data_IF_977504376415
#
_entry.id   IF_977504376415
#
_cell.length_a   1.000
_cell.length_b   1.000
_cell.length_c   1.000
_cell.angle_alpha   90.00
_cell.angle_beta   90.00
_cell.angle_gamma   90.00
#
_symmetry.space_group_name_H-M   'P 1'
#
loop_
_entity.id
_entity.type
_entity.pdbx_description
1 polymer ?
#
# COMPACT_ATOMS: atom_id res chain seq x y z
N UNK A 1 0.59 -27.18 -27.44
CA UNK A 1 0.47 -26.46 -26.32
C UNK A 1 1.35 -25.68 -24.94
N UNK A 2 0.99 -25.18 -24.87
CA UNK A 2 1.44 -24.35 -23.37
C UNK A 2 0.74 -24.98 -22.17
N UNK A 3 1.75 -25.50 -21.66
CA UNK A 3 2.03 -26.13 -20.33
C UNK A 3 1.47 -25.21 -19.40
N UNK A 4 0.13 -25.79 -18.70
CA UNK A 4 0.00 -25.31 -16.81
C UNK A 4 1.07 -25.01 -16.33
N UNK A 5 2.20 -25.88 -16.69
CA UNK A 5 3.70 -25.65 -15.58
C UNK A 5 4.02 -23.51 -16.10
N UNK A 6 4.34 -23.61 -17.32
CA UNK A 6 4.49 -22.13 -17.52
C UNK A 6 4.05 -20.65 -16.81
N UNK A 7 2.16 -21.15 -16.86
CA UNK A 7 1.91 -19.92 -15.60
C UNK A 7 2.30 -20.22 -14.49
N UNK A 8 2.52 -21.47 -13.64
CA UNK A 8 3.12 -21.61 -12.25
C UNK A 8 4.28 -20.76 -12.21
N UNK A 9 4.60 -20.95 -12.83
CA UNK A 9 6.55 -20.47 -12.56
C UNK A 9 6.48 -18.84 -12.98
N UNK A 10 5.12 -18.54 -14.08
CA UNK A 10 5.22 -16.82 -14.13
C UNK A 10 4.36 -16.11 -12.70
N UNK A 11 3.78 -17.52 -11.91
CA UNK A 11 2.93 -17.08 -10.66
C UNK A 11 4.19 -16.81 -9.72
N UNK A 12 4.80 -17.55 -9.47
CA UNK A 12 5.95 -17.50 -8.22
C UNK A 12 7.23 -16.78 -8.73
N UNK A 13 7.67 -16.27 -9.73
CA UNK A 13 8.46 -15.17 -10.07
C UNK A 13 7.61 -13.76 -9.75
N UNK A 14 6.22 -13.69 -9.82
CA UNK A 14 5.55 -12.06 -9.76
C UNK A 14 5.54 -12.04 -8.26
N UNK A 15 4.80 -13.31 -7.70
CA UNK A 15 5.12 -13.60 -5.97
C UNK A 15 6.23 -13.07 -5.36
N UNK A 16 7.47 -13.66 -6.14
CA UNK A 16 8.81 -13.08 -6.18
C UNK A 16 9.32 -11.54 -6.05
N UNK A 17 8.80 -11.11 -7.03
CA UNK A 17 9.36 -9.87 -7.94
C UNK A 17 8.43 -8.55 -6.47
N UNK A 18 7.13 -9.27 -5.78
CA UNK A 18 5.95 -8.55 -5.33
C UNK A 18 6.89 -8.41 -3.68
N UNK A 19 7.30 -9.61 -3.39
CA UNK A 19 8.23 -9.54 -2.32
C UNK A 19 9.72 -8.46 -2.39
N UNK A 20 10.16 -9.03 -3.36
CA UNK A 20 11.82 -8.25 -3.47
C UNK A 20 11.56 -6.78 -3.85
N UNK A 21 10.29 -6.67 -3.94
CA UNK A 21 10.63 -4.68 -4.52
C UNK A 21 9.98 -4.49 -3.58
N UNK A 22 9.20 -4.88 -2.07
CA UNK A 22 8.03 -4.70 -1.22
C UNK A 22 6.75 -3.79 -2.62
N UNK A 23 6.27 -4.37 -2.99
CA UNK A 23 5.37 -3.87 -3.73
C UNK A 23 4.05 -3.62 -3.16
N UNK A 24 3.36 -5.43 -2.11
CA UNK A 24 2.32 -4.98 -0.79
C UNK A 24 2.91 -3.62 -0.26
N UNK A 25 3.53 -3.14 0.30
CA UNK A 25 4.03 -2.31 1.44
C UNK A 25 3.97 -0.73 0.19
N UNK A 26 4.52 -0.69 -0.08
CA UNK A 26 4.13 0.24 -0.89
C UNK A 26 2.93 0.54 -1.36
N UNK A 27 2.13 0.25 -2.25
CA UNK A 27 0.46 0.22 -2.29
C UNK A 27 -0.08 0.71 -0.95
N UNK A 28 -0.17 -0.40 0.03
CA UNK A 28 -0.88 -0.25 1.65
C UNK A 28 -0.19 0.68 1.78
N UNK A 29 1.01 1.16 1.97
CA UNK A 29 1.44 2.92 2.61
C UNK A 29 0.54 3.95 1.65
N UNK A 30 0.39 4.01 -0.07
CA UNK A 30 -0.38 4.73 -0.69
C UNK A 30 -1.74 4.76 -0.21
N UNK A 31 -2.56 3.83 0.00
CA UNK A 31 -3.58 3.52 -0.27
C UNK A 31 -4.17 3.97 1.54
N UNK A 32 -3.14 3.65 2.31
CA UNK A 32 -3.09 4.21 3.62
C UNK A 32 -3.29 6.00 3.74
N UNK A 33 -1.87 6.44 2.67
CA UNK A 33 -2.38 7.75 3.08
C UNK A 33 -3.40 8.36 2.00
N UNK A 34 -4.21 7.94 1.48
CA UNK A 34 -5.12 8.37 0.38
C UNK A 34 -6.16 8.30 1.52
N UNK A 35 -6.53 7.22 2.19
CA UNK A 35 -8.05 6.81 3.15
C UNK A 35 -7.80 7.62 4.00
N UNK A 36 -6.60 8.20 4.40
CA UNK A 36 -6.49 9.06 6.17
C UNK A 36 -6.57 10.64 5.27
N UNK A 37 -5.84 11.03 4.67
CA UNK A 37 -5.50 12.31 4.15
C UNK A 37 -7.01 12.85 3.65
N UNK A 38 -8.17 12.07 2.83
CA UNK A 38 -8.66 11.99 1.72
C UNK A 38 -9.21 12.98 0.74
N UNK A 39 -7.93 13.42 -0.02
CA UNK A 39 -7.12 14.22 -0.59
C UNK A 39 -8.49 14.84 -1.71
N UNK A 40 -8.94 15.90 -1.92
CA UNK A 40 -9.53 16.37 -3.32
C UNK A 40 -9.24 16.08 -4.54
N UNK A 41 -8.10 15.73 -5.35
CA UNK A 41 -7.34 15.16 -5.93
C UNK A 41 -6.34 14.50 -5.52
N UNK A 42 -7.01 12.75 -5.76
CA UNK A 42 -6.20 11.28 -5.23
C UNK A 42 -4.70 11.24 -6.06
N UNK A 43 -5.33 11.37 -7.25
CA UNK A 43 -4.42 11.04 -8.15
C UNK A 43 -2.89 12.17 -8.28
N UNK A 44 -3.34 13.10 -8.08
CA UNK A 44 -2.06 14.52 -8.00
C UNK A 44 -1.38 14.01 -6.05
N UNK A 45 -1.96 13.93 -5.33
CA UNK A 45 -1.94 13.04 -3.86
C UNK A 45 -0.68 12.16 -4.22
N UNK A 46 -1.41 10.91 -4.99
CA UNK A 46 -0.74 10.09 -5.16
C UNK A 46 0.90 9.99 -5.80
N UNK A 47 1.10 11.09 -6.64
CA UNK A 47 2.07 11.56 -7.20
C UNK A 47 3.22 12.01 -6.72
N UNK A 48 2.55 13.02 -5.52
CA UNK A 48 3.70 13.51 -4.65
C UNK A 48 4.49 12.17 -3.30
N UNK A 49 3.03 11.25 -3.28
CA UNK A 49 3.74 10.11 -2.25
C UNK A 49 4.59 9.06 -3.16
N UNK A 50 4.54 9.14 -4.42
CA UNK A 50 5.43 8.26 -5.45
C UNK A 50 7.15 9.14 -5.59
N UNK A 51 6.72 10.58 -5.56
CA UNK A 51 8.25 11.16 -5.49
C UNK A 51 9.14 11.16 -4.60
N UNK A 52 8.27 11.27 -3.19
CA UNK A 52 8.84 10.69 -1.96
C UNK A 52 8.82 8.98 -1.68
N UNK A 53 8.75 8.59 -2.32
CA UNK A 53 8.98 6.76 -2.66
C UNK A 53 10.26 6.92 -3.16
N UNK A 54 10.38 7.52 -4.40
CA UNK A 54 11.62 7.13 -4.98
C UNK A 54 13.23 7.86 -4.14
N UNK A 55 12.88 8.72 -3.03
CA UNK A 55 14.07 9.26 -2.06
C UNK A 55 14.44 8.20 -1.15
N UNK A 56 13.59 7.27 -0.83
CA UNK A 56 13.54 6.92 0.44
C UNK A 56 13.37 5.40 0.25
N UNK A 57 14.06 4.38 0.62
CA UNK A 57 14.12 3.32 0.48
C UNK A 57 13.31 2.32 1.32
N UNK A 58 13.38 2.65 2.48
CA UNK A 58 12.79 2.03 3.74
C UNK A 58 11.48 2.61 3.78
N UNK A 59 10.13 2.85 2.89
CA UNK A 59 9.08 2.94 2.98
C UNK A 59 8.22 2.09 4.02
N UNK A 60 8.20 2.76 5.15
CA UNK A 60 6.81 2.43 6.61
C UNK A 60 5.32 2.56 6.00
N UNK A 61 4.31 1.99 6.18
CA UNK A 61 3.25 2.14 6.22
C UNK A 61 2.41 3.45 6.47
N UNK A 62 3.55 4.26 7.79
CA UNK A 62 3.26 5.80 7.65
C UNK A 62 3.60 6.62 7.27
N UNK A 63 4.95 6.34 5.97
CA UNK A 63 5.87 7.04 5.63
C UNK A 63 4.96 8.47 4.50
N UNK A 64 4.05 8.27 4.58
CA UNK A 64 3.20 9.20 3.33
C UNK A 64 2.17 9.88 4.39
N UNK A 65 1.55 9.70 5.73
CA UNK A 65 0.74 10.15 6.42
C UNK A 65 1.12 11.59 6.73
N UNK A 66 2.16 12.68 6.20
CA UNK A 66 2.19 13.60 6.32
C UNK A 66 2.77 14.46 5.58
N UNK A 67 2.43 13.90 4.43
CA UNK A 67 3.13 14.32 2.95
C UNK A 67 1.84 15.81 2.75
N UNK A 68 0.38 15.91 3.10
CA UNK A 68 -0.01 17.30 3.11
C UNK A 68 0.05 18.25 3.89
N UNK A 69 1.14 17.86 5.46
CA UNK A 69 1.17 18.95 6.22
C UNK A 69 2.35 19.91 6.04
N UNK A 70 3.51 19.76 4.92
CA UNK A 70 3.75 20.88 3.73
C UNK A 70 2.98 21.94 2.87
N UNK A 71 1.38 21.72 2.73
CA UNK A 71 0.60 22.60 2.02
C UNK A 71 -0.31 22.94 3.02
N UNK A 72 -0.52 22.34 3.97
CA UNK A 72 -1.56 23.00 4.84
C UNK A 72 -1.13 23.14 6.63
N UNK A 73 -0.54 24.16 6.84
CA UNK A 73 -0.29 23.95 8.58
C UNK A 73 -1.11 24.02 9.60
N UNK A 74 -1.71 23.04 9.85
CA UNK A 74 -2.71 22.87 11.56
C UNK A 74 -2.70 21.22 11.70
N UNK A 75 -2.76 21.11 13.09
CA UNK A 75 -3.67 19.93 13.58
C UNK A 75 -2.63 18.98 13.67
N UNK A 76 -2.11 17.93 13.58
CA UNK A 76 -1.74 16.88 14.78
C UNK A 76 -3.30 16.22 15.46
N UNK A 77 -3.54 15.01 14.65
CA UNK A 77 -4.10 13.93 15.84
C UNK A 77 -4.45 12.91 15.32
N UNK A 78 -3.75 12.12 16.53
CA UNK A 78 -3.30 10.33 16.18
C UNK A 78 -4.21 9.57 15.94
N UNK A 79 -4.50 8.62 14.75
CA UNK A 79 -5.45 7.93 14.60
C UNK A 79 -4.85 6.39 14.05
N UNK A 80 -3.58 6.27 14.60
CA UNK A 80 -2.91 5.42 13.89
C UNK A 80 -3.24 3.55 14.31
N UNK A 81 -4.43 3.59 15.41
CA UNK A 81 -4.86 2.27 15.06
C UNK A 81 -6.27 1.87 15.14
N UNK A 82 -6.79 2.40 14.04
CA UNK A 82 -7.87 1.77 12.77
C UNK A 82 -7.38 1.18 11.86
N UNK A 83 -6.19 1.17 11.26
CA UNK A 83 -5.55 0.71 9.63
C UNK A 83 -6.03 -0.43 9.90
N UNK A 84 -4.59 -0.91 11.25
CA UNK A 84 -4.31 -2.06 11.46
C UNK A 84 -5.37 -3.69 11.29
N UNK A 85 -6.75 -2.59 11.81
CA UNK A 85 -7.62 -3.99 11.72
C UNK A 85 -8.57 -4.48 10.53
N UNK A 86 -8.47 -3.23 9.21
CA UNK A 86 -9.09 -3.51 8.25
C UNK A 86 -8.21 -4.37 7.48
N UNK A 87 -7.22 -4.55 7.54
CA UNK A 87 -6.59 -5.51 6.60
C UNK A 87 -6.38 -6.84 6.81
N UNK A 88 -6.65 -7.15 8.45
CA UNK A 88 -6.60 -8.21 9.47
C UNK A 88 -8.01 -9.31 8.98
N UNK A 89 -8.97 -8.79 7.87
CA UNK A 89 -10.18 -9.52 7.37
C UNK A 89 -9.56 -10.78 6.91
N UNK A 90 -9.46 -11.73 7.43
CA UNK A 90 -9.25 -13.06 6.81
C UNK A 90 -10.24 -13.62 6.03
N UNK A 91 -9.74 -14.24 4.90
CA UNK A 91 -10.81 -14.99 4.09
C UNK A 91 -11.25 -15.94 4.57
N UNK A 92 -12.22 -16.23 5.72
CA UNK A 92 -12.92 -17.41 5.87
C UNK A 92 -12.99 -18.05 4.60
N UNK A 93 -12.54 -19.37 4.62
CA UNK A 93 -12.50 -20.05 3.61
C UNK A 93 -14.24 -21.34 3.66
N UNK A 94 -14.92 -21.07 3.52
CA UNK A 94 -16.20 -21.82 4.11
C UNK A 94 -15.82 -23.08 3.00
N UNK A 95 -15.60 -24.09 3.77
CA UNK A 95 -15.42 -25.83 3.47
C UNK A 95 -17.21 -25.81 4.05
N UNK A 96 -18.11 -25.98 2.74
CA UNK A 96 -19.35 -26.41 3.56
C UNK A 96 -19.38 -28.33 3.08
N UNK A 97 -19.60 -28.98 3.89
CA UNK A 97 -19.56 -30.67 3.35
C UNK A 97 -19.18 -31.19 2.65
#
# INVERSE_FOLDING_TARGET
MASNLDFAEDIEEAKAYMAKKNVFQLFESLLTAVVHNRPDDPVNFLQECLEVAKQKEDLQWNSFLHVQDKSNKSSQTTQTGLFDKVFDTEVDTTSNG
#
